data_IF_867485561605
#
_entry.id   IF_867485561605
#
_cell.length_a   1.000
_cell.length_b   1.000
_cell.length_c   1.000
_cell.angle_alpha   90.00
_cell.angle_beta   90.00
_cell.angle_gamma   90.00
#
_symmetry.space_group_name_H-M   'P 1'
#
loop_
_entity.id
_entity.type
_entity.pdbx_description
1 polymer ?
#
# COMPACT_ATOMS: atom_id res chain seq x y z
N UNK A 1 -17.60 -16.42 0.87
CA UNK A 1 -17.46 -15.98 0.16
C UNK A 1 -15.81 -16.03 0.18
N UNK A 2 -14.33 -16.18 -0.32
CA UNK A 2 -13.00 -16.21 0.34
C UNK A 2 -12.97 -15.09 1.36
N UNK A 3 -12.10 -15.50 2.16
CA UNK A 3 -11.50 -14.82 3.52
C UNK A 3 -10.77 -13.57 2.87
N UNK A 4 -10.10 -13.45 1.94
CA UNK A 4 -9.14 -12.57 1.16
C UNK A 4 -10.32 -11.21 0.92
N UNK A 5 -11.49 -12.03 0.28
CA UNK A 5 -12.18 -11.08 -0.62
C UNK A 5 -13.00 -10.19 0.73
N UNK A 6 -13.24 -10.37 2.35
CA UNK A 6 -14.07 -10.52 3.25
C UNK A 6 -13.14 -9.58 3.68
N UNK A 7 -11.64 -8.98 3.77
CA UNK A 7 -11.03 -8.47 4.31
C UNK A 7 -10.79 -7.76 3.90
N UNK A 8 -10.40 -7.39 2.08
CA UNK A 8 -10.49 -6.20 1.13
C UNK A 8 -12.07 -5.52 1.30
N UNK A 9 -12.90 -6.06 1.48
CA UNK A 9 -13.92 -5.66 1.86
C UNK A 9 -14.55 -4.37 2.67
N UNK A 10 -14.63 -5.41 3.94
CA UNK A 10 -14.30 -4.59 6.16
C UNK A 10 -13.28 -3.64 5.59
N UNK A 11 -12.19 -3.38 5.02
CA UNK A 11 -11.20 -2.63 5.28
C UNK A 11 -11.34 -1.24 4.00
N UNK A 12 -12.62 -1.09 3.18
CA UNK A 12 -13.26 -0.75 2.31
C UNK A 12 -14.59 0.21 3.65
N UNK A 13 -15.47 -0.77 3.65
CA UNK A 13 -16.76 -0.31 4.26
C UNK A 13 -16.58 -0.10 5.60
N UNK A 14 -15.96 -0.25 6.10
CA UNK A 14 -15.05 0.47 7.94
C UNK A 14 -15.48 1.55 7.78
N UNK A 15 -14.54 2.20 6.87
CA UNK A 15 -14.43 3.74 6.89
C UNK A 15 -15.85 5.02 6.41
N UNK A 16 -16.92 4.08 5.51
CA UNK A 16 -17.73 4.06 5.25
C UNK A 16 -18.93 4.38 6.37
N UNK A 17 -18.89 3.29 7.14
CA UNK A 17 -19.62 3.20 8.18
C UNK A 17 -19.45 4.26 9.23
N UNK A 18 -18.02 4.31 9.54
CA UNK A 18 -17.58 5.11 10.22
C UNK A 18 -18.14 6.73 10.12
N UNK A 19 -18.04 7.41 8.58
CA UNK A 19 -18.77 8.37 7.98
C UNK A 19 -20.67 8.56 8.67
N UNK A 20 -21.11 7.52 8.58
CA UNK A 20 -22.49 7.33 8.56
C UNK A 20 -22.39 7.96 10.33
N UNK A 21 -21.88 7.82 11.22
CA UNK A 21 -21.98 7.72 12.68
C UNK A 21 -21.22 8.95 12.93
N UNK A 22 -20.86 9.98 11.95
CA UNK A 22 -20.24 10.97 12.43
C UNK A 22 -18.94 11.31 12.57
N UNK A 23 -18.27 10.22 12.21
CA UNK A 23 -16.53 10.26 11.45
C UNK A 23 -16.72 11.61 10.49
N UNK A 24 -15.23 11.84 10.26
CA UNK A 24 -14.72 12.60 9.08
C UNK A 24 -14.88 11.73 7.52
N UNK A 25 -14.99 12.55 6.53
CA UNK A 25 -15.48 12.44 5.41
C UNK A 25 -14.10 10.74 4.77
N UNK A 26 -14.77 9.85 4.73
CA UNK A 26 -13.88 8.73 4.52
C UNK A 26 -13.65 8.71 2.86
N UNK A 27 -12.47 8.49 2.45
CA UNK A 27 -12.33 8.24 0.79
C UNK A 27 -11.37 6.90 0.79
N UNK A 28 -11.91 6.32 -0.24
CA UNK A 28 -11.01 4.93 -0.93
C UNK A 28 -10.46 5.38 -2.07
N UNK A 29 -9.22 5.25 -2.08
CA UNK A 29 -8.39 4.59 -3.56
C UNK A 29 -8.43 3.23 -3.88
N UNK A 30 -8.71 2.29 -4.72
CA UNK A 30 -8.51 1.10 -4.98
C UNK A 30 -7.21 1.31 -6.09
N UNK A 31 -6.00 0.79 -6.01
CA UNK A 31 -4.94 0.86 -7.30
C UNK A 31 -4.64 -1.04 -7.61
N UNK A 32 -5.74 -1.35 -9.07
CA UNK A 32 -5.86 -2.37 -9.56
C UNK A 32 -4.95 -2.85 -10.05
N UNK A 33 -4.94 -3.51 -10.97
CA UNK A 33 -3.90 -4.59 -11.91
C UNK A 33 -4.81 -4.57 -12.64
N UNK A 34 -4.04 -4.33 -14.39
CA UNK A 34 -4.60 -4.73 -15.48
C UNK A 34 -3.99 -5.77 -16.18
N UNK A 35 -5.14 -6.76 -16.42
CA UNK A 35 -5.00 -8.11 -17.37
C UNK A 35 -4.74 -8.01 -18.94
N UNK A 36 -4.53 -6.70 -19.72
CA UNK A 36 -4.31 -6.71 -21.07
C UNK A 36 -3.84 -5.44 -21.17
N UNK A 37 -3.47 -4.83 -22.29
CA UNK A 37 -2.71 -3.76 -22.67
C UNK A 37 -2.91 -2.24 -22.67
N UNK A 38 -3.75 -1.74 -21.82
CA UNK A 38 -4.49 -0.58 -21.75
C UNK A 38 -3.97 0.54 -21.20
N UNK A 39 -3.56 1.49 -21.56
CA UNK A 39 -2.94 2.64 -20.51
C UNK A 39 -3.91 2.93 -19.35
N UNK A 40 -3.21 3.93 -18.20
CA UNK A 40 -3.54 4.19 -17.19
C UNK A 40 -5.11 4.53 -17.08
N UNK A 41 -6.19 4.48 -16.60
CA UNK A 41 -7.36 4.87 -16.26
C UNK A 41 -7.94 5.42 -15.05
N UNK A 42 -8.64 6.11 -14.81
CA UNK A 42 -9.29 6.41 -13.66
C UNK A 42 -10.91 6.20 -13.53
N UNK A 43 -11.17 5.39 -12.86
CA UNK A 43 -12.67 4.82 -12.77
C UNK A 43 -13.40 5.80 -11.21
N UNK A 44 -14.19 6.80 -11.26
CA UNK A 44 -15.01 7.25 -9.63
C UNK A 44 -15.92 6.76 -9.84
N UNK A 45 -16.43 5.53 -8.94
CA UNK A 45 -17.77 4.88 -8.45
C UNK A 45 -18.21 5.73 -7.80
N UNK A 46 -17.66 6.51 -6.77
CA UNK A 46 -18.33 7.74 -6.04
C UNK A 46 -17.80 8.81 -6.22
N UNK A 47 -18.28 10.37 -4.84
CA UNK A 47 -17.57 11.33 -4.70
C UNK A 47 -16.45 11.06 -3.67
N UNK A 48 -16.80 9.60 -3.62
CA UNK A 48 -15.39 9.53 -2.24
C UNK A 48 -14.80 8.03 -2.29
N UNK A 49 -15.25 7.39 -3.71
CA UNK A 49 -14.06 6.56 -4.21
C UNK A 49 -14.24 6.04 -5.80
N UNK A 50 -12.51 6.37 -5.50
CA UNK A 50 -11.44 6.21 -6.75
C UNK A 50 -10.81 5.18 -7.21
N UNK A 51 -10.90 4.37 -8.26
CA UNK A 51 -10.48 3.11 -8.54
C UNK A 51 -9.23 3.99 -9.64
N UNK A 52 -8.11 3.48 -9.39
CA UNK A 52 -6.96 3.77 -10.72
C UNK A 52 -6.61 2.08 -11.32
N UNK A 53 -6.82 2.16 -12.36
CA UNK A 53 -6.29 0.93 -12.81
C UNK A 53 -5.12 1.58 -14.02
N UNK A 54 -4.27 0.68 -13.03
CA UNK A 54 -2.76 0.97 -13.88
C UNK A 54 -2.03 1.01 -14.48
N UNK A 55 -2.83 0.05 -15.59
CA UNK A 55 -2.08 -0.65 -16.68
C UNK A 55 -0.40 -1.20 -16.15
N UNK A 56 -0.33 -1.96 -14.99
CA UNK A 56 0.20 -2.02 -14.19
C UNK A 56 -0.11 -4.15 -13.65
N UNK A 57 1.47 -4.49 -14.04
CA UNK A 57 1.20 -5.94 -13.52
C UNK A 57 0.85 -6.01 -11.95
N UNK A 58 0.43 -7.59 -11.29
CA UNK A 58 -0.37 -7.34 -10.31
C UNK A 58 1.11 -6.89 -9.35
N UNK A 59 2.21 -7.15 -10.11
CA UNK A 59 3.58 -6.87 -9.32
C UNK A 59 4.29 -5.66 -9.09
N UNK A 60 4.14 -4.94 -10.62
CA UNK A 60 4.55 -3.95 -10.92
C UNK A 60 3.89 -2.52 -9.89
N UNK A 61 2.66 -2.77 -9.72
CA UNK A 61 1.92 -1.68 -8.81
C UNK A 61 2.14 -1.95 -7.42
N UNK A 62 3.09 -3.08 -6.72
CA UNK A 62 3.55 -3.18 -5.28
C UNK A 62 4.04 -2.41 -4.52
N UNK A 63 5.01 -1.54 -5.37
CA UNK A 63 5.89 -0.29 -4.86
C UNK A 63 5.28 0.82 -4.79
N UNK A 64 3.61 0.89 -5.69
CA UNK A 64 3.63 1.98 -5.33
C UNK A 64 1.94 1.79 -3.90
N UNK A 65 2.15 0.69 -4.17
CA UNK A 65 1.10 0.74 -2.98
C UNK A 65 1.78 0.26 -1.40
N UNK A 66 3.01 -0.18 -1.54
CA UNK A 66 3.67 0.28 -0.32
C UNK A 66 4.36 1.53 -0.27
N UNK A 67 4.75 2.52 -0.83
CA UNK A 67 5.29 3.46 -0.60
C UNK A 67 4.98 4.78 -0.86
N UNK A 68 2.91 4.88 -0.77
CA UNK A 68 2.55 5.95 -1.19
C UNK A 68 1.95 5.75 0.38
N UNK A 69 1.34 5.24 0.74
CA UNK A 69 0.35 5.74 2.27
C UNK A 69 1.63 5.78 3.37
N UNK A 70 0.86 6.71 4.17
CA UNK A 70 1.96 6.95 5.35
C UNK A 70 1.61 5.90 6.54
N UNK A 71 0.71 5.20 6.37
CA UNK A 71 0.83 3.81 7.66
C UNK A 71 0.60 2.52 6.64
N UNK A 72 1.10 1.37 6.77
CA UNK A 72 0.76 0.54 5.95
C UNK A 72 -0.44 -0.49 7.52
N UNK A 73 -1.47 -1.06 6.82
CA UNK A 73 -2.17 -2.04 7.75
C UNK A 73 -2.33 -3.81 7.06
N UNK A 74 -1.88 -4.67 7.68
CA UNK A 74 -1.27 -5.80 7.13
C UNK A 74 -2.15 -6.85 7.85
N UNK A 75 -3.32 -7.34 7.17
CA UNK A 75 -4.15 -8.14 8.02
C UNK A 75 -3.62 -9.74 7.23
N UNK A 76 -3.13 -9.82 6.51
CA UNK A 76 -2.41 -11.07 5.75
C UNK A 76 -1.87 -11.25 4.36
N UNK A 77 -1.26 -12.27 3.77
CA UNK A 77 -0.89 -11.97 2.91
C UNK A 77 0.15 -12.96 2.13
N UNK A 78 0.60 -13.12 1.13
CA UNK A 78 1.42 -13.65 -0.04
C UNK A 78 2.95 -12.58 -0.58
N UNK A 79 3.15 -13.00 -1.63
CA UNK A 79 4.40 -12.63 -1.74
C UNK A 79 4.22 -10.74 -2.47
N UNK A 80 3.03 -10.56 -3.12
CA UNK A 80 2.65 -9.29 -3.47
C UNK A 80 2.81 -8.56 -1.84
N UNK A 81 1.71 -9.05 -0.93
CA UNK A 81 2.04 -8.11 0.56
C UNK A 81 3.31 -8.11 0.74
N UNK A 82 4.22 -9.22 0.42
CA UNK A 82 5.67 -9.07 1.18
C UNK A 82 6.43 -7.91 0.46
N UNK A 83 6.52 -7.62 -0.93
CA UNK A 83 6.71 -6.59 -1.69
C UNK A 83 6.22 -5.42 -1.46
N UNK A 84 4.98 -5.07 -0.95
CA UNK A 84 4.54 -4.02 -0.64
C UNK A 84 4.92 -3.35 0.46
N UNK A 85 4.92 -4.65 1.27
CA UNK A 85 5.89 -4.02 2.64
C UNK A 85 7.13 -3.71 2.83
N UNK A 86 7.71 -4.64 1.68
CA UNK A 86 9.21 -4.19 1.58
C UNK A 86 9.52 -2.80 1.39
N UNK A 87 9.19 -2.54 0.12
CA UNK A 87 9.26 -0.99 -0.19
C UNK A 87 8.46 0.27 0.45
N UNK A 88 7.38 -0.57 1.34
CA UNK A 88 6.77 0.20 2.32
C UNK A 88 8.17 0.51 3.62
N UNK A 89 8.92 -0.21 3.96
CA UNK A 89 9.44 -0.24 5.23
C UNK A 89 10.71 0.56 4.83
N UNK A 90 11.04 0.02 3.44
CA UNK A 90 12.33 0.68 2.99
C UNK A 90 12.16 2.41 2.55
N UNK A 91 11.13 3.01 2.32
CA UNK A 91 10.58 3.92 2.02
C UNK A 91 10.56 4.85 3.98
N UNK A 92 10.43 4.07 4.88
CA UNK A 92 9.93 4.47 6.08
C UNK A 92 8.68 4.45 6.27
N UNK A 93 8.11 3.81 6.20
CA UNK A 93 6.81 3.56 6.38
C UNK A 93 6.42 2.51 7.50
N UNK A 94 5.77 3.01 9.04
CA UNK A 94 5.19 1.84 9.80
C UNK A 94 4.05 1.25 9.56
N UNK A 95 4.44 -0.48 9.54
CA UNK A 95 3.31 -1.09 9.45
C UNK A 95 2.64 -1.48 10.86
N UNK A 96 1.49 -1.83 10.70
CA UNK A 96 0.54 -2.56 11.63
C UNK A 96 0.11 -3.26 11.50
N UNK A 97 0.19 -4.96 12.18
CA UNK A 97 -0.04 -6.44 11.74
C UNK A 97 -1.07 -6.58 12.25
N UNK A 98 -2.44 -7.35 12.10
CA UNK A 98 -3.51 -7.99 12.28
C UNK A 98 -2.87 -9.55 12.56
N UNK A 99 -3.26 -9.71 14.20
CA UNK A 99 -3.13 -11.16 14.36
C UNK A 99 -1.80 -11.60 14.59
N UNK A 100 -1.35 -12.98 13.93
CA UNK A 100 -0.32 -13.97 13.40
C UNK A 100 0.03 -13.15 12.20
N UNK A 101 -0.10 -12.31 11.67
CA UNK A 101 0.36 -11.68 10.50
C UNK A 101 1.83 -12.19 10.09
N UNK A 102 2.51 -11.32 11.28
CA UNK A 102 3.88 -10.88 10.85
C UNK A 102 4.69 -11.97 11.19
N UNK A 103 3.83 -12.88 11.85
CA UNK A 103 4.77 -14.33 12.05
C UNK A 103 4.53 -15.21 10.51
N UNK A 104 2.81 -14.88 9.66
CA UNK A 104 3.20 -15.91 8.95
C UNK A 104 3.74 -15.23 8.00
N UNK A 105 3.99 -14.11 7.30
CA UNK A 105 4.89 -13.46 6.71
C UNK A 105 6.19 -13.79 6.74
N UNK A 106 6.72 -13.78 8.00
CA UNK A 106 8.23 -13.95 8.21
C UNK A 106 8.69 -15.54 8.07
N UNK A 107 7.62 -16.40 7.81
CA UNK A 107 7.68 -18.08 7.72
C UNK A 107 7.53 -17.82 6.27
N UNK A 108 6.79 -16.97 5.81
CA UNK A 108 7.16 -17.04 4.44
C UNK A 108 8.69 -16.66 3.81
N UNK A 109 8.98 -15.57 4.42
CA UNK A 109 10.57 -15.09 3.90
C UNK A 109 11.35 -16.28 4.22
N UNK A 110 11.26 -16.54 5.42
CA UNK A 110 12.54 -17.54 6.28
C UNK A 110 12.29 -19.01 5.45
N UNK A 111 11.32 -19.60 5.36
CA UNK A 111 11.28 -21.03 5.06
C UNK A 111 11.73 -21.66 3.66
N UNK A 112 11.32 -20.97 2.56
CA UNK A 112 11.85 -22.06 1.49
C UNK A 112 11.51 -20.11 -0.33
N UNK A 113 10.91 -19.42 0.30
CA UNK A 113 11.04 -18.04 -0.89
C UNK A 113 11.54 -17.15 -0.71
N UNK A 114 12.42 -16.97 -0.35
CA UNK A 114 13.36 -15.64 0.25
C UNK A 114 14.12 -15.53 -1.34
N UNK A 115 14.59 -16.07 -2.30
CA UNK A 115 15.50 -16.14 -3.45
C UNK A 115 14.25 -15.85 -4.49
N UNK A 116 12.83 -16.49 -4.27
CA UNK A 116 11.85 -15.86 -5.37
C UNK A 116 11.65 -14.48 -5.11
N UNK A 117 11.46 -14.13 -3.42
CA UNK A 117 11.10 -12.83 -2.74
C UNK A 117 12.31 -11.74 -3.85
N UNK A 118 13.39 -12.43 -3.49
CA UNK A 118 14.76 -11.34 -4.16
C UNK A 118 15.07 -11.50 -5.48
N UNK A 119 14.26 -12.24 -6.46
CA UNK A 119 14.45 -12.14 -7.50
C UNK A 119 13.58 -10.85 -7.77
N UNK A 120 11.71 -11.42 -7.39
CA UNK A 120 10.72 -10.24 -7.70
C UNK A 120 11.22 -8.84 -7.48
N UNK A 121 12.13 -8.56 -6.20
CA UNK A 121 12.04 -7.36 -5.67
C UNK A 121 13.20 -6.96 -6.12
N UNK A 122 14.54 -7.72 -6.96
CA UNK A 122 15.44 -6.68 -7.83
C UNK A 122 14.69 -6.87 -9.46
N UNK A 123 13.94 -7.11 -9.55
CA UNK A 123 12.97 -6.60 -10.97
C UNK A 123 12.58 -5.60 -10.58
N UNK A 124 11.87 -5.76 -9.61
CA UNK A 124 10.96 -4.23 -9.06
C UNK A 124 11.70 -3.37 -9.16
N UNK A 125 13.30 -3.20 -8.54
CA UNK A 125 13.70 -2.69 -7.99
C UNK A 125 14.56 -1.45 -9.32
N UNK A 126 14.86 -2.35 -10.23
CA UNK A 126 15.45 -2.13 -11.71
C UNK A 126 14.35 -1.44 -12.58
N UNK A 127 12.80 -1.68 -12.72
CA UNK A 127 12.26 -1.45 -12.85
C UNK A 127 11.71 0.27 -12.29
N UNK A 128 11.59 0.37 -11.06
CA UNK A 128 11.41 1.58 -10.45
C UNK A 128 12.68 2.30 -9.70
N UNK A 129 13.56 2.26 -10.43
CA UNK A 129 15.04 2.92 -9.94
C UNK A 129 15.38 4.70 -10.36
N UNK A 130 14.69 5.03 -10.60
CA UNK A 130 14.18 6.18 -11.20
C UNK A 130 13.40 6.84 -10.11
N UNK A 131 12.27 6.40 -9.77
CA UNK A 131 11.26 6.49 -8.59
C UNK A 131 11.21 6.30 -7.13
N UNK A 132 12.01 5.52 -6.71
CA UNK A 132 12.27 5.04 -5.86
C UNK A 132 13.54 4.83 -5.24
N UNK A 133 13.80 5.63 -3.95
CA UNK A 133 15.32 5.18 -3.90
C UNK A 133 15.27 4.48 -2.67
N UNK A 134 15.85 2.92 -3.10
CA UNK A 134 16.38 1.62 -3.00
C UNK A 134 17.82 2.19 -1.64
N UNK A 135 17.74 1.11 -0.15
CA UNK A 135 18.64 0.93 0.65
C UNK A 135 19.84 0.25 -0.18
N UNK A 136 21.37 1.09 0.28
CA UNK A 136 22.59 0.78 -0.11
C UNK A 136 22.42 -0.70 -0.01
N UNK A 137 23.01 -1.99 -1.16
CA UNK A 137 22.70 -3.17 -1.01
C UNK A 137 21.56 -3.70 -2.06
N UNK A 138 21.00 -2.91 -2.49
CA UNK A 138 19.17 -3.12 -3.27
C UNK A 138 18.40 -4.06 -2.76
N UNK A 139 18.31 -5.22 -3.23
CA UNK A 139 16.65 -6.33 -2.76
C UNK A 139 17.54 -7.00 -1.55
N UNK A 140 18.95 -7.20 -1.51
CA UNK A 140 19.14 -8.29 -0.17
C UNK A 140 18.80 -7.08 0.79
N UNK A 141 19.32 -5.79 0.74
CA UNK A 141 18.83 -4.91 2.09
C UNK A 141 17.32 -4.65 2.14
N UNK A 142 16.79 -4.42 1.42
CA UNK A 142 15.78 -4.60 1.59
C UNK A 142 15.23 -5.90 2.40
N UNK A 143 15.10 -7.17 1.95
CA UNK A 143 14.86 -8.27 2.65
C UNK A 143 14.48 -8.38 4.19
N UNK A 144 16.50 -8.35 4.06
CA UNK A 144 16.94 -8.22 5.55
C UNK A 144 16.38 -7.32 6.71
N UNK A 145 16.09 -5.98 6.10
CA UNK A 145 15.39 -5.16 6.86
C UNK A 145 14.18 -5.73 6.89
N UNK A 146 13.38 -6.48 6.08
CA UNK A 146 11.95 -6.61 6.12
C UNK A 146 11.90 -7.60 7.23
N UNK A 147 12.61 -8.68 7.22
CA UNK A 147 12.56 -9.44 8.12
C UNK A 147 13.38 -9.18 9.27
N UNK A 148 14.21 -8.24 9.86
CA UNK A 148 14.14 -7.72 11.15
C UNK A 148 12.92 -6.86 11.24
N UNK A 149 12.15 -6.39 10.94
CA UNK A 149 11.17 -5.46 10.80
C UNK A 149 10.01 -6.20 11.22
N UNK A 150 9.90 -7.60 10.91
CA UNK A 150 8.92 -8.64 10.87
C UNK A 150 9.20 -9.40 12.25
N UNK A 151 10.42 -9.86 12.39
CA UNK A 151 10.77 -10.16 13.65
C UNK A 151 10.66 -9.28 14.98
N UNK A 152 10.96 -8.18 15.13
CA UNK A 152 10.49 -7.47 16.26
C UNK A 152 8.47 -7.19 16.05
N UNK A 153 7.79 -7.40 15.31
CA UNK A 153 7.24 -7.33 14.89
C UNK A 153 6.06 -8.00 15.65
N UNK A 154 6.73 -9.48 15.65
CA UNK A 154 6.33 -10.70 16.20
C UNK A 154 6.23 -10.68 17.59
N UNK A 155 7.45 -10.63 18.30
CA UNK A 155 7.52 -9.93 19.91
C UNK A 155 6.35 -9.01 19.92
N UNK A 156 5.37 -8.22 19.46
CA UNK A 156 4.53 -7.37 20.18
C UNK A 156 3.11 -7.85 20.73
N UNK A 157 2.46 -7.51 21.06
CA UNK A 157 1.11 -8.26 21.84
C UNK A 157 0.23 -7.77 20.59
N UNK A 158 -0.52 -9.18 19.46
CA UNK A 158 -1.11 -9.15 18.85
C UNK A 158 -2.15 -8.34 18.58
N UNK A 159 -2.39 -7.44 17.74
CA UNK A 159 -3.81 -6.94 17.24
C UNK A 159 -4.72 -7.94 16.99
N UNK A 160 -5.77 -7.84 17.59
CA UNK A 160 -7.12 -9.22 16.94
C UNK A 160 -8.40 -7.86 17.18
N UNK A 161 -8.78 -7.23 16.86
CA UNK A 161 -9.90 -6.36 17.05
C UNK A 161 -9.37 -4.86 16.34
N UNK A 162 -10.49 -4.44 15.73
CA UNK A 162 -10.37 -3.27 15.16
C UNK A 162 -9.95 -2.02 16.30
N UNK A 163 -10.38 -1.73 17.50
CA UNK A 163 -10.25 -0.90 18.28
C UNK A 163 -8.40 -0.16 18.77
N UNK A 164 -7.23 -2.00 18.83
CA UNK A 164 -6.18 -1.54 19.27
C UNK A 164 -5.67 -1.07 17.80
N UNK A 165 -6.15 -1.94 16.17
CA UNK A 165 -5.69 -1.25 15.18
C UNK A 165 -5.28 0.05 14.93
N UNK A 166 -7.09 0.66 15.04
CA UNK A 166 -7.36 2.17 15.21
C UNK A 166 -5.78 2.85 15.92
N UNK A 167 -6.01 2.79 17.05
CA UNK A 167 -5.12 3.35 18.08
C UNK A 167 -3.78 3.71 17.66
N UNK A 168 -3.05 1.83 17.39
CA UNK A 168 -2.05 1.83 16.74
C UNK A 168 -1.83 2.89 15.71
N UNK A 169 -2.52 3.10 14.57
CA UNK A 169 -2.52 3.85 13.43
C UNK A 169 -2.80 5.57 13.86
N UNK A 170 -3.18 5.76 14.82
CA UNK A 170 -3.20 6.89 15.66
C UNK A 170 -2.01 7.42 15.81
N UNK A 171 -1.66 6.85 16.81
CA UNK A 171 0.22 6.94 17.18
C UNK A 171 1.18 7.11 16.85
N UNK A 172 0.95 6.35 15.54
CA UNK A 172 1.92 6.55 13.94
C UNK A 172 1.97 7.94 13.57
N UNK A 173 0.53 8.09 13.00
CA UNK A 173 0.17 9.47 11.91
C UNK A 173 0.64 11.04 12.89
N UNK A 174 1.60 11.04 12.32
CA UNK A 174 2.25 12.74 12.37
C UNK A 174 1.06 13.32 12.58
N UNK A 175 1.13 14.58 13.28
CA UNK A 175 0.08 15.43 13.86
C UNK A 175 0.01 16.37 12.26
N UNK A 176 0.93 16.45 11.72
CA UNK A 176 1.31 16.87 9.97
C UNK A 176 1.45 16.30 9.30
N UNK A 177 0.77 15.72 8.23
CA UNK A 177 1.27 14.68 6.93
C UNK A 177 1.99 15.26 6.21
N UNK A 178 3.74 15.12 5.62
CA UNK A 178 4.71 15.96 4.92
C UNK A 178 3.66 15.12 3.64
N UNK A 179 3.97 16.56 2.23
CA UNK A 179 3.13 16.75 1.24
C UNK A 179 3.91 16.02 0.52
N UNK A 180 3.97 14.68 0.13
CA UNK A 180 4.46 13.61 -0.57
C UNK A 180 3.88 13.41 -1.99
N UNK A 181 4.03 13.44 -2.77
CA UNK A 181 4.10 13.30 -4.81
C UNK A 181 3.10 11.79 -4.63
N UNK A 182 1.92 12.04 -4.35
CA UNK A 182 0.87 10.85 -4.68
C UNK A 182 1.16 9.95 -5.85
N UNK A 183 1.79 8.73 -5.64
CA UNK A 183 2.17 7.59 -6.63
C UNK A 183 3.05 8.06 -7.18
N UNK A 184 4.27 7.62 -6.68
CA UNK A 184 5.34 7.44 -7.75
C UNK A 184 5.66 6.63 -8.87
N UNK A 185 6.27 7.22 -10.17
CA UNK A 185 5.95 6.21 -11.17
C UNK A 185 4.84 6.31 -12.25
N UNK A 186 4.20 6.61 -12.33
CA UNK A 186 2.84 6.90 -12.87
C UNK A 186 3.48 8.34 -14.09
N UNK A 187 4.33 8.89 -13.54
CA UNK A 187 4.91 10.47 -13.88
C UNK A 187 5.90 10.43 -15.41
N UNK A 188 5.94 9.15 -16.35
CA UNK A 188 6.95 8.97 -17.21
C UNK A 188 6.23 9.25 -18.87
N UNK A 189 5.17 9.99 -19.02
CA UNK A 189 4.94 9.60 -19.99
C UNK A 189 3.83 11.38 -20.38
N UNK A 190 4.22 12.24 -21.51
CA UNK A 190 3.34 13.12 -21.26
C UNK A 190 2.04 13.01 -21.67
N UNK A 191 1.38 11.94 -21.83
CA UNK A 191 -0.42 11.32 -22.19
C UNK A 191 -0.30 10.97 -20.41
N UNK A 192 0.55 10.81 -19.60
CA UNK A 192 0.72 10.38 -17.96
C UNK A 192 0.28 11.81 -17.27
N UNK A 193 0.95 12.91 -17.71
CA UNK A 193 1.16 14.28 -17.26
C UNK A 193 -0.38 14.52 -17.65
N UNK A 194 -0.83 14.39 -18.73
CA UNK A 194 -2.76 14.99 -18.78
C UNK A 194 -3.72 14.14 -18.36
N UNK A 195 -2.91 12.86 -17.28
CA UNK A 195 -3.84 11.77 -16.36
C UNK A 195 -3.79 12.45 -15.52
N UNK A 196 -2.49 12.78 -14.96
CA UNK A 196 -2.15 13.44 -13.47
C UNK A 196 -2.90 14.85 -13.55
N UNK A 197 -3.38 15.35 -14.46
CA UNK A 197 -4.04 16.58 -14.12
C UNK A 197 -5.28 16.36 -14.11
N UNK A 198 -6.09 15.63 -15.02
CA UNK A 198 -7.38 14.60 -14.50
C UNK A 198 -7.68 14.20 -12.72
N UNK A 199 -5.89 13.71 -12.74
CA UNK A 199 -6.21 13.10 -11.08
C UNK A 199 -6.09 14.43 -10.35
N UNK A 200 -5.75 15.12 -10.62
CA UNK A 200 -5.08 16.51 -9.55
C UNK A 200 -6.28 17.40 -9.57
N UNK A 201 -7.52 17.32 -10.60
CA UNK A 201 -8.53 17.89 -10.90
C UNK A 201 -9.80 17.13 -10.15
N UNK A 202 -9.38 16.09 -10.36
CA UNK A 202 -10.54 14.85 -9.17
C UNK A 202 -10.25 14.62 -7.65
N UNK A 203 -8.84 14.90 -7.46
CA UNK A 203 -8.76 14.92 -5.99
C UNK A 203 -9.08 16.44 -5.77
N UNK A 204 -8.88 17.43 -6.61
CA UNK A 204 -9.75 18.83 -6.13
C UNK A 204 -11.15 18.88 -5.82
N UNK A 205 -11.58 17.88 -6.91
CA UNK A 205 -13.25 17.75 -6.63
C UNK A 205 -12.99 17.42 -5.12
N UNK A 206 -12.53 16.26 -5.03
CA UNK A 206 -12.84 15.25 -4.04
C UNK A 206 -12.38 15.81 -2.73
N UNK A 207 -11.11 16.81 -2.62
CA UNK A 207 -10.93 17.56 -1.43
C UNK A 207 -11.83 18.62 -1.41
N UNK A 208 -12.92 19.42 -2.33
CA UNK A 208 -13.67 20.49 -2.43
C UNK A 208 -14.83 20.43 -1.66
N UNK A 209 -14.89 19.14 -1.44
CA UNK A 209 -16.44 18.28 -0.46
C UNK A 209 -15.94 17.82 0.92
N UNK A 210 -14.94 18.52 0.99
CA UNK A 210 -14.44 17.99 2.51
C UNK A 210 -15.29 19.05 3.37
N UNK A 211 -16.09 19.00 4.37
CA UNK A 211 -16.68 20.07 5.54
C UNK A 211 -15.37 20.71 6.22
#
# INVERSE_FOLDING_TARGET
MDARNETQYAAIMGPFDAEQHGGGVARFIGVMPHNSNRDLTFECLTSTQLVIHSGLSSLDRDPINGTTPDALICFGGGLGTICELAFGISAGREAIFHENCAQNLLDICTKNKRDDIEQILSQLAVEWQTHIQLPDGGAVAIIDILTEYLRKAVDRVPLTSAPPIVQAVLDILPNQLPDIPAFPGLLDSHRKQQQLREFATLWTILSKDAP
#
